data_IF_316918938648
#
_entry.id   IF_316918938648
#
_cell.length_a   1.000
_cell.length_b   1.000
_cell.length_c   1.000
_cell.angle_alpha   90.00
_cell.angle_beta   90.00
_cell.angle_gamma   90.00
#
_symmetry.space_group_name_H-M   'P 1'
#
loop_
_entity.id
_entity.type
_entity.pdbx_description
1 polymer ?
#
# COMPACT_ATOMS: atom_id res chain seq x y z
N UNK A 1 -2.93 5.90 11.43
CA UNK A 1 -3.70 6.99 10.98
C UNK A 1 -3.12 8.45 10.08
N UNK A 2 -3.70 9.05 9.75
CA UNK A 2 -3.21 10.34 9.11
C UNK A 2 -2.21 11.42 9.95
N UNK A 3 -2.51 11.74 11.35
CA UNK A 3 -2.23 12.08 12.55
C UNK A 3 -0.36 11.56 12.61
N UNK A 4 -0.38 10.10 12.44
CA UNK A 4 0.83 9.21 12.69
C UNK A 4 1.33 9.43 11.38
N UNK A 5 1.22 9.29 10.37
CA UNK A 5 1.76 9.56 8.93
C UNK A 5 2.47 10.81 9.00
N UNK A 6 1.67 11.82 9.17
CA UNK A 6 2.21 13.58 9.04
C UNK A 6 3.53 13.66 10.37
N UNK A 7 3.52 12.63 11.62
CA UNK A 7 4.38 13.00 12.72
C UNK A 7 5.85 11.93 12.04
N UNK A 8 5.06 10.82 11.63
CA UNK A 8 6.67 10.03 11.41
C UNK A 8 7.20 10.92 9.69
N UNK A 9 6.39 11.71 9.46
CA UNK A 9 7.23 12.04 7.59
C UNK A 9 7.85 13.50 8.43
N UNK A 10 7.36 14.13 9.21
CA UNK A 10 8.23 15.56 9.77
C UNK A 10 9.50 14.98 10.64
N UNK A 11 9.39 13.95 11.74
CA UNK A 11 10.80 12.74 11.58
C UNK A 11 11.98 12.45 10.27
N UNK A 12 11.08 11.94 9.58
CA UNK A 12 12.03 11.98 8.15
C UNK A 12 12.75 12.93 7.58
N UNK A 13 11.77 14.02 7.19
CA UNK A 13 11.94 15.66 6.72
C UNK A 13 13.27 15.67 7.22
N UNK A 14 13.00 15.60 8.83
CA UNK A 14 14.31 16.60 9.56
C UNK A 14 15.25 15.92 9.79
N UNK A 15 15.58 14.33 9.72
CA UNK A 15 16.60 13.44 9.62
C UNK A 15 17.14 13.68 7.58
N UNK A 16 16.70 14.61 7.07
CA UNK A 16 17.15 14.98 5.71
C UNK A 16 16.65 13.55 4.75
N UNK A 17 15.07 13.21 5.02
CA UNK A 17 14.93 11.79 4.15
C UNK A 17 15.29 12.15 2.52
N UNK A 18 15.83 11.28 1.91
CA UNK A 18 16.27 10.99 0.79
C UNK A 18 15.11 10.76 -0.23
N UNK A 19 14.77 9.59 0.10
CA UNK A 19 13.21 8.91 -0.44
C UNK A 19 12.72 8.23 0.88
N UNK A 20 11.42 7.78 -0.16
CA UNK A 20 10.37 7.18 0.96
C UNK A 20 9.92 5.60 0.55
N UNK A 21 9.83 4.97 1.42
CA UNK A 21 9.24 3.44 0.64
C UNK A 21 7.93 3.37 1.75
N UNK A 22 7.15 3.39 1.54
CA UNK A 22 6.05 3.71 1.91
C UNK A 22 5.23 1.60 2.23
N UNK A 23 5.07 0.67 3.54
CA UNK A 23 4.98 -0.51 3.10
C UNK A 23 3.76 -0.79 3.36
N UNK A 24 2.54 -1.12 2.99
CA UNK A 24 1.21 -1.23 2.46
C UNK A 24 0.78 -2.66 2.39
N UNK A 25 2.22 -3.96 2.53
CA UNK A 25 1.91 -4.85 2.83
C UNK A 25 0.95 -5.34 4.57
N UNK A 26 0.16 -6.04 4.05
CA UNK A 26 -0.91 -6.89 4.85
C UNK A 26 -1.45 -5.75 5.62
N UNK A 27 -1.54 -4.66 4.76
CA UNK A 27 -2.68 -3.63 5.25
C UNK A 27 -4.15 -3.89 4.25
N UNK A 28 -5.39 -4.39 5.51
CA UNK A 28 -6.50 -4.85 4.53
C UNK A 28 -7.29 -3.35 4.73
N UNK A 29 -6.25 -2.01 4.57
CA UNK A 29 -6.88 -1.00 4.46
C UNK A 29 -7.87 -0.22 5.75
N UNK A 30 -8.53 0.69 6.19
CA UNK A 30 -9.25 0.67 6.89
C UNK A 30 -10.43 2.38 6.36
N UNK A 31 -10.23 3.44 7.25
CA UNK A 31 -11.03 4.47 7.12
C UNK A 31 -10.81 5.18 5.77
N UNK A 32 -11.38 5.74 5.35
CA UNK A 32 -11.35 6.42 3.96
C UNK A 32 -10.69 8.01 4.23
N UNK A 33 -11.47 8.63 5.10
CA UNK A 33 -10.25 9.76 5.72
C UNK A 33 -9.48 9.77 6.05
N UNK A 34 -8.20 9.18 6.87
CA UNK A 34 -7.33 8.27 7.12
C UNK A 34 -6.02 8.05 5.55
N UNK A 35 -6.75 7.69 4.68
CA UNK A 35 -6.32 7.72 3.52
C UNK A 35 -6.06 9.14 2.82
N UNK A 36 -7.23 9.67 2.57
CA UNK A 36 -6.98 11.07 2.09
C UNK A 36 -6.19 12.04 3.03
N UNK A 37 -6.35 11.40 4.64
CA UNK A 37 -4.93 12.52 5.22
C UNK A 37 -3.75 12.43 4.57
N UNK A 38 -3.50 10.81 4.67
CA UNK A 38 -2.19 10.41 4.03
C UNK A 38 -1.92 11.25 2.63
N UNK A 39 -2.68 10.86 1.30
CA UNK A 39 -2.29 11.25 0.24
C UNK A 39 -2.48 12.86 0.01
N UNK A 40 -3.10 13.24 1.32
CA UNK A 40 -2.71 14.98 1.37
C UNK A 40 -1.02 15.74 1.44
N UNK A 41 -0.55 14.84 1.96
CA UNK A 41 1.09 14.94 1.60
C UNK A 41 1.71 14.94 0.36
N UNK A 42 1.33 14.38 -0.30
CA UNK A 42 1.76 13.83 -2.17
C UNK A 42 1.28 15.28 -2.79
N UNK A 43 -0.22 15.59 -2.47
CA UNK A 43 -0.98 16.27 -3.72
C UNK A 43 -0.81 17.59 -3.15
N UNK A 44 -1.08 18.72 -3.96
CA UNK A 44 -1.36 20.09 -3.87
C UNK A 44 -2.66 20.24 -3.50
N UNK A 45 -3.57 21.45 -3.04
CA UNK A 45 -4.76 21.87 -2.48
C UNK A 45 -6.12 21.50 -3.80
N UNK A 46 -6.61 21.14 -3.63
CA UNK A 46 -7.36 20.93 -4.77
C UNK A 46 -7.56 19.85 -5.61
N UNK A 47 -6.15 18.99 -5.61
CA UNK A 47 -6.13 18.00 -6.56
C UNK A 47 -6.88 16.59 -6.07
N UNK A 48 -7.87 15.94 -6.96
CA UNK A 48 -8.50 15.22 -7.16
C UNK A 48 -7.67 13.80 -6.31
N UNK A 49 -7.96 12.76 -5.13
CA UNK A 49 -7.26 11.93 -4.68
C UNK A 49 -8.58 10.82 -4.92
N UNK A 50 -9.73 10.79 -4.93
CA UNK A 50 -10.27 9.29 -5.07
C UNK A 50 -11.80 9.95 -5.41
N UNK A 51 -12.59 9.43 -6.35
CA UNK A 51 -13.75 9.40 -6.57
C UNK A 51 -14.78 8.33 -5.91
N UNK A 52 -15.66 8.12 -5.85
CA UNK A 52 -17.17 7.65 -4.59
C UNK A 52 -17.78 7.70 -5.64
N UNK A 53 -17.79 6.69 -6.12
CA UNK A 53 -19.50 6.53 -7.20
C UNK A 53 -20.55 5.25 -6.86
N UNK A 54 -22.18 6.49 -6.10
CA UNK A 54 -22.82 5.60 -5.73
C UNK A 54 -23.99 5.54 -6.42
N UNK A 55 -25.35 5.25 -5.95
CA UNK A 55 -26.63 5.22 -6.64
C UNK A 55 -26.82 6.70 -6.95
N UNK A 56 -27.09 7.91 -5.98
CA UNK A 56 -27.61 8.91 -5.93
C UNK A 56 -26.64 10.02 -6.71
N UNK A 57 -25.31 9.75 -7.16
CA UNK A 57 -24.34 10.49 -7.83
C UNK A 57 -23.05 9.58 -7.50
N UNK A 58 -21.67 10.54 -7.80
CA UNK A 58 -20.76 10.46 -7.86
C UNK A 58 -20.27 11.85 -6.74
N UNK A 59 -19.51 11.67 -5.95
CA UNK A 59 -18.61 12.19 -4.87
C UNK A 59 -16.94 12.48 -5.14
N UNK A 60 -16.47 13.57 -5.33
CA UNK A 60 -15.38 13.46 -5.37
C UNK A 60 -14.22 13.89 -3.98
N UNK A 61 -13.00 13.17 -3.55
CA UNK A 61 -12.84 13.53 -2.46
C UNK A 61 -11.28 14.66 -3.08
N UNK A 62 -11.12 15.33 -2.74
CA UNK A 62 -9.86 16.64 -3.06
C UNK A 62 -8.84 16.70 -1.93
N UNK A 63 -7.92 16.73 -2.27
CA UNK A 63 -6.47 17.28 -0.97
C UNK A 63 -6.94 18.32 -0.64
N UNK A 64 -6.45 18.52 0.88
CA UNK A 64 -6.85 19.47 1.94
C UNK A 64 -5.74 20.32 2.05
N UNK A 65 -4.50 18.92 1.36
CA UNK A 65 -3.08 19.76 2.07
C UNK A 65 -1.98 20.67 0.95
N UNK A 66 -0.87 20.25 1.26
CA UNK A 66 0.15 21.00 0.48
C UNK A 66 1.29 20.28 0.13
N UNK A 67 2.08 20.09 -0.80
CA UNK A 67 2.94 18.91 -1.26
C UNK A 67 3.93 18.77 -0.65
N UNK A 68 4.04 18.01 0.44
CA UNK A 68 5.26 17.85 1.46
C UNK A 68 6.11 16.70 1.19
N UNK A 69 5.86 16.05 0.48
CA UNK A 69 6.77 14.92 0.16
C UNK A 69 7.20 15.10 -1.41
N UNK A 70 8.30 15.59 -1.93
CA UNK A 70 9.07 15.72 -3.11
C UNK A 70 10.46 15.00 -3.36
N UNK A 71 10.54 14.16 -2.65
CA UNK A 71 11.77 12.81 -2.71
C UNK A 71 10.85 11.60 -3.74
N UNK A 72 11.51 10.79 -4.32
CA UNK A 72 11.33 9.63 -4.97
C UNK A 72 10.48 9.17 -3.56
N UNK A 73 9.33 8.13 -4.06
CA UNK A 73 8.55 7.28 -3.55
C UNK A 73 8.27 6.15 -4.24
N UNK A 74 8.62 4.69 -2.95
CA UNK A 74 8.02 3.54 -3.85
C UNK A 74 6.79 2.95 -2.57
N UNK A 75 6.20 1.96 -3.23
CA UNK A 75 5.21 1.76 -2.10
C UNK A 75 5.20 0.15 -2.43
N UNK A 76 5.35 -0.43 -1.50
CA UNK A 76 5.30 -2.04 -1.64
C UNK A 76 3.52 -2.34 -0.81
N UNK A 77 3.07 -3.15 -1.78
CA UNK A 77 1.88 -4.05 -1.45
C UNK A 77 1.69 -5.48 -2.06
N UNK A 78 1.04 -6.00 -1.49
CA UNK A 78 1.07 -7.39 -1.65
C UNK A 78 -0.74 -7.85 -1.66
N UNK A 79 -1.03 -9.32 -1.64
CA UNK A 79 -2.58 -9.65 -1.75
C UNK A 79 -3.55 -9.12 -0.76
N UNK A 80 -2.41 -9.10 0.38
CA UNK A 80 -3.41 -8.65 1.58
C UNK A 80 -3.47 -7.12 1.98
N UNK A 81 -3.15 -6.35 0.44
CA UNK A 81 -3.78 -4.74 0.34
C UNK A 81 -4.61 -4.55 0.21
N UNK A 82 -5.57 -3.80 0.90
CA UNK A 82 -7.12 -3.83 0.59
C UNK A 82 -7.59 -2.56 0.62
N UNK A 83 -8.77 -2.12 0.24
CA UNK A 83 -9.51 -0.96 0.24
C UNK A 83 -8.60 0.40 0.57
N UNK A 84 -9.08 1.02 1.53
CA UNK A 84 -8.13 2.71 1.55
C UNK A 84 -6.66 2.60 1.71
N UNK A 85 -5.75 0.91 1.88
CA UNK A 85 -4.63 1.04 1.13
C UNK A 85 -4.62 1.00 -0.37
N UNK A 86 -5.56 0.20 -0.77
CA UNK A 86 -5.58 0.68 -3.12
C UNK A 86 -5.40 1.95 -3.05
N UNK A 87 -6.48 2.74 -2.26
CA UNK A 87 -6.91 3.87 -2.77
C UNK A 87 -4.98 4.92 -2.75
N UNK A 88 -4.47 4.86 -1.92
CA UNK A 88 -3.38 4.68 -1.33
C UNK A 88 -2.74 4.61 -2.22
N UNK A 89 -2.47 3.15 -2.40
CA UNK A 89 -0.91 3.43 -3.85
C UNK A 89 -1.48 3.71 -4.98
N UNK A 90 -2.49 3.23 -5.25
CA UNK A 90 -3.19 3.40 -6.52
C UNK A 90 -3.40 4.87 -7.09
N UNK A 91 -3.73 5.38 -6.32
CA UNK A 91 -3.52 7.31 -6.51
C UNK A 91 -1.92 7.19 -6.82
N UNK A 92 -1.20 7.05 -6.06
CA UNK A 92 0.38 7.62 -6.25
C UNK A 92 0.75 7.02 -7.38
N UNK A 93 0.26 5.73 -7.38
CA UNK A 93 0.78 5.22 -8.78
C UNK A 93 0.39 5.57 -10.20
N UNK A 94 -1.31 5.97 -10.11
CA UNK A 94 -1.17 6.39 -11.91
C UNK A 94 -1.45 8.04 -11.63
N UNK A 95 -0.84 8.73 -10.34
CA UNK A 95 -0.12 10.23 -11.09
C UNK A 95 1.41 10.27 -11.15
N UNK A 96 1.89 9.03 -10.94
CA UNK A 96 3.00 9.07 -11.29
C UNK A 96 4.41 9.59 -10.16
N UNK A 97 3.19 9.62 -8.66
CA UNK A 97 3.69 10.05 -7.48
C UNK A 97 4.60 8.94 -7.22
N UNK A 98 4.59 7.54 -7.16
CA UNK A 98 4.83 5.91 -6.98
C UNK A 98 5.04 5.25 -7.87
N UNK A 99 6.30 4.21 -7.46
CA UNK A 99 6.19 2.98 -7.70
C UNK A 99 5.86 1.90 -7.36
N UNK A 100 4.50 0.75 -7.16
CA UNK A 100 4.30 -0.18 -6.55
C UNK A 100 5.43 -0.98 -7.05
N UNK A 101 5.55 -2.19 -5.99
CA UNK A 101 6.69 -3.30 -5.96
C UNK A 101 5.89 -4.41 -5.29
N UNK A 102 6.07 -5.58 -5.26
CA UNK A 102 5.77 -6.50 -4.41
C UNK A 102 4.61 -7.48 -5.35
N UNK A 103 3.86 -7.69 -4.63
CA UNK A 103 2.61 -8.77 -5.62
C UNK A 103 1.10 -7.96 -5.87
N UNK A 104 0.15 -8.22 -6.92
CA UNK A 104 -0.72 -7.36 -6.77
C UNK A 104 -1.47 -7.44 -5.40
N UNK A 105 -2.79 -6.70 -5.45
CA UNK A 105 -3.94 -5.84 -4.25
C UNK A 105 -4.86 -6.85 -4.76
N UNK A 106 -5.22 -6.61 -3.43
CA UNK A 106 -6.48 -7.83 -3.21
C UNK A 106 -7.73 -7.75 -3.84
N UNK A 107 -8.28 -6.05 -4.65
CA UNK A 107 -8.97 -6.19 -5.64
C UNK A 107 -10.25 -5.29 -5.40
N UNK A 108 -10.39 -4.61 -4.09
CA UNK A 108 -11.71 -4.42 -2.85
C UNK A 108 -12.23 -2.98 -3.00
N UNK A 109 -12.76 -2.91 -4.44
CA UNK A 109 -13.03 -1.77 -4.66
C UNK A 109 -14.70 -0.96 -4.05
N UNK A 110 -15.00 -1.28 -3.30
CA UNK A 110 -16.34 -1.14 -2.81
C UNK A 110 -16.53 -0.46 -1.85
N UNK A 111 -17.04 0.37 -1.31
CA UNK A 111 -17.63 1.44 -0.49
C UNK A 111 -18.78 0.81 0.18
N UNK A 112 -18.31 -0.18 1.78
CA UNK A 112 -19.26 -0.38 2.95
C UNK A 112 -20.07 0.08 3.82
N UNK A 113 -21.00 0.02 4.18
CA UNK A 113 -21.68 1.23 5.02
C UNK A 113 -22.01 -0.13 6.22
N UNK A 114 -22.43 0.33 7.38
CA UNK A 114 -23.02 -0.73 8.20
C UNK A 114 -24.43 0.39 8.71
N UNK A 115 -25.45 -0.25 8.89
CA UNK A 115 -27.05 -0.12 9.12
C UNK A 115 -27.31 -0.53 9.80
N UNK A 116 -27.41 -0.12 10.97
CA UNK A 116 -27.90 -0.97 12.53
C UNK A 116 -29.31 -0.65 12.53
N UNK A 117 -29.62 -1.79 12.97
CA UNK A 117 -31.19 -2.63 13.41
C UNK A 117 -31.63 -1.93 15.32
N UNK A 118 -32.95 -1.80 15.20
CA UNK A 118 -33.69 -1.40 16.76
C UNK A 118 -32.83 -2.66 17.63
N UNK A 119 -32.52 -3.69 17.28
CA UNK A 119 -32.40 -5.08 17.78
C UNK A 119 -31.04 -5.61 17.97
N UNK A 120 -30.00 -4.51 18.21
CA UNK A 120 -28.78 -5.14 17.95
C UNK A 120 -28.15 -5.82 16.68
N UNK A 121 -28.86 -5.75 15.93
CA UNK A 121 -29.02 -6.50 14.77
C UNK A 121 -28.36 -5.48 13.37
N UNK A 122 -27.41 -5.72 11.97
CA UNK A 122 -26.99 -4.90 11.58
C UNK A 122 -26.72 -5.04 9.75
N UNK A 123 -27.08 -4.83 9.11
CA UNK A 123 -26.41 -5.12 7.77
C UNK A 123 -25.59 -4.51 7.34
N UNK A 124 -24.57 -4.87 6.74
CA UNK A 124 -23.06 -4.09 5.67
C UNK A 124 -23.37 -4.54 4.59
N UNK A 125 -24.17 -3.46 3.93
CA UNK A 125 -24.28 -3.21 2.40
C UNK A 125 -23.19 -2.69 1.68
N UNK A 126 -22.35 -2.45 0.26
CA UNK A 126 -21.99 -2.29 -0.63
C UNK A 126 -22.87 -1.11 -0.99
N UNK A 127 -22.50 0.03 -1.33
CA UNK A 127 -23.75 1.26 -1.42
C UNK A 127 -23.13 2.23 -2.38
N UNK A 128 -21.14 2.33 -2.93
CA UNK A 128 -20.75 2.55 -3.79
C UNK A 128 -19.20 2.18 -3.95
N UNK A 129 -18.87 2.38 -5.39
CA UNK A 129 -17.27 2.11 -6.02
C UNK A 129 -16.48 3.20 -5.63
N UNK A 130 -14.77 2.75 -5.63
CA UNK A 130 -14.11 3.65 -5.78
C UNK A 130 -13.45 3.68 -6.98
N UNK A 131 -12.64 5.35 -7.39
CA UNK A 131 -12.32 5.21 -8.75
C UNK A 131 -11.03 6.55 -8.38
N UNK A 132 -9.81 5.60 -9.21
CA UNK A 132 -8.61 6.59 -8.86
C UNK A 132 -8.78 8.01 -9.54
N UNK A 133 -7.93 8.58 -9.22
CA UNK A 133 -7.58 9.81 -9.71
C UNK A 133 -7.42 9.89 -11.62
N UNK A 134 -8.20 10.21 -12.19
CA UNK A 134 -8.23 10.14 -13.51
C UNK A 134 -9.51 9.26 -13.91
N UNK A 135 -10.19 8.84 -12.80
CA UNK A 135 -11.54 7.93 -12.96
C UNK A 135 -11.13 6.44 -13.27
N UNK A 136 -9.98 6.24 -13.45
CA UNK A 136 -9.56 4.56 -13.42
C UNK A 136 -9.85 3.82 -11.99
N UNK A 137 -10.52 2.55 -12.59
CA UNK A 137 -10.82 1.33 -11.97
C UNK A 137 -9.99 0.99 -11.20
N UNK A 138 -9.96 0.40 -10.24
CA UNK A 138 -9.13 -0.74 -9.56
C UNK A 138 -9.58 -1.82 -9.60
N UNK A 139 -8.83 -2.89 -10.74
CA UNK A 139 -9.11 -4.02 -11.16
C UNK A 139 -9.55 -4.78 -10.19
N UNK A 140 -10.74 -6.36 -10.90
CA UNK A 140 -11.15 -7.37 -9.59
C UNK A 140 -9.91 -7.67 -9.38
N UNK A 141 -8.79 -7.97 -9.87
CA UNK A 141 -7.44 -8.85 -9.52
C UNK A 141 -6.44 -7.63 -8.25
N UNK A 142 -7.51 -6.24 -8.25
CA UNK A 142 -6.48 -5.28 -7.69
C UNK A 142 -5.56 -4.64 -8.44
N UNK A 143 -4.29 -3.66 -7.96
CA UNK A 143 -3.22 -3.09 -8.45
C UNK A 143 -2.63 -4.08 -8.93
N UNK A 144 -1.89 -4.01 -10.08
CA UNK A 144 -0.93 -4.66 -10.62
C UNK A 144 0.78 -3.72 -10.35
N UNK A 145 1.39 -4.06 -9.60
CA UNK A 145 2.90 -3.35 -8.93
C UNK A 145 3.51 -2.77 -10.53
N UNK A 146 3.98 -1.81 -10.41
CA UNK A 146 5.22 -1.61 -11.21
C UNK A 146 6.28 -2.49 -11.92
N UNK A 147 6.36 -2.74 -10.60
CA UNK A 147 7.68 -3.86 -10.50
C UNK A 147 7.40 -5.70 -9.77
N UNK A 148 6.61 -6.72 -10.54
CA UNK A 148 6.61 -7.49 -9.56
C UNK A 148 7.44 -8.42 -9.06
N UNK A 149 7.60 -8.57 -7.84
CA UNK A 149 8.66 -9.16 -7.13
C UNK A 149 7.74 -9.92 -5.65
N UNK A 150 8.08 -11.43 -6.37
CA UNK A 150 7.67 -12.40 -5.24
C UNK A 150 8.34 -12.91 -4.08
N UNK A 151 7.17 -13.30 -2.86
CA UNK A 151 7.92 -13.43 -1.43
C UNK A 151 7.20 -14.33 -1.57
N UNK A 152 8.01 -15.76 -0.73
CA UNK A 152 7.67 -17.22 -1.05
C UNK A 152 7.01 -17.10 0.87
N UNK A 153 5.93 -18.21 0.93
CA UNK A 153 5.33 -17.85 2.01
C UNK A 153 6.19 -18.52 3.52
N UNK A 154 7.48 -18.94 3.20
CA UNK A 154 8.15 -19.32 4.29
C UNK A 154 9.00 -17.98 4.57
N UNK A 155 9.74 -17.12 3.44
CA UNK A 155 10.46 -16.21 4.12
C UNK A 155 9.29 -15.16 4.33
N UNK A 156 8.39 -14.82 3.78
CA UNK A 156 7.01 -14.10 4.51
C UNK A 156 6.71 -14.04 6.00
N UNK A 157 6.44 -15.34 6.21
CA UNK A 157 6.28 -15.60 7.62
C UNK A 157 7.35 -15.29 8.84
N UNK A 158 8.36 -15.82 8.09
CA UNK A 158 9.33 -15.26 8.68
C UNK A 158 9.98 -13.95 8.99
N UNK A 159 9.50 -13.27 8.01
CA UNK A 159 9.94 -11.72 7.86
C UNK A 159 9.02 -11.07 9.28
N UNK A 160 7.51 -11.24 9.05
CA UNK A 160 6.83 -11.11 9.60
C UNK A 160 6.66 -11.54 11.22
N UNK A 161 7.85 -12.77 11.73
CA UNK A 161 8.19 -12.98 12.77
C UNK A 161 9.14 -12.24 13.09
N UNK A 162 10.35 -11.82 12.05
CA UNK A 162 11.48 -11.36 12.81
C UNK A 162 10.92 -9.73 12.70
N UNK A 163 10.01 -9.08 11.90
CA UNK A 163 9.57 -7.86 12.24
C UNK A 163 8.81 -7.31 13.95
N UNK A 164 8.25 -8.36 14.00
CA UNK A 164 7.57 -8.54 15.20
C UNK A 164 8.64 -8.56 16.86
N UNK A 165 9.76 -8.63 16.76
CA UNK A 165 10.73 -9.46 17.56
C UNK A 165 11.30 -7.54 17.82
N UNK A 166 11.37 -6.70 18.92
CA UNK A 166 11.77 -5.78 19.36
C UNK A 166 13.13 -6.15 19.97
N UNK A 167 13.83 -6.97 19.31
CA UNK A 167 14.86 -7.91 20.28
C UNK A 167 16.57 -7.95 19.12
N UNK A 168 17.24 -6.67 19.96
CA UNK A 168 18.78 -6.52 19.35
C UNK A 168 19.78 -7.91 19.67
N UNK A 169 19.29 -8.80 19.27
CA UNK A 169 20.34 -10.28 19.05
C UNK A 169 21.17 -10.44 17.72
N UNK A 170 22.59 -10.63 18.03
CA UNK A 170 23.15 -11.08 16.84
C UNK A 170 22.40 -11.95 16.14
N UNK A 171 23.14 -12.60 14.92
CA UNK A 171 22.34 -12.98 13.59
C UNK A 171 22.67 -15.12 14.86
N UNK A 172 23.66 -15.23 14.87
CA UNK A 172 23.90 -16.70 15.57
C UNK A 172 22.75 -16.71 17.24
N UNK A 173 22.78 -15.37 18.06
CA UNK A 173 21.91 -15.72 19.10
C UNK A 173 20.34 -15.60 18.34
N UNK A 174 19.64 -14.92 17.36
CA UNK A 174 18.66 -14.84 16.74
C UNK A 174 18.24 -16.50 16.09
N UNK A 175 19.06 -17.05 15.50
CA UNK A 175 18.89 -18.74 14.88
C UNK A 175 19.31 -19.70 15.80
N UNK A 176 19.99 -19.07 16.76
CA UNK A 176 20.02 -20.29 17.86
C UNK A 176 18.50 -20.37 18.83
N UNK A 177 18.23 -19.17 19.20
CA UNK A 177 16.61 -18.96 19.68
C UNK A 177 15.49 -18.91 19.42
N UNK A 178 15.32 -18.89 18.03
CA UNK A 178 13.80 -19.54 16.92
C UNK A 178 13.98 -20.16 16.24
N UNK A 179 15.32 -21.13 15.97
CA UNK A 179 15.22 -22.01 15.11
C UNK A 179 15.25 -21.83 13.23
N UNK A 180 15.76 -20.42 13.19
CA UNK A 180 15.85 -19.93 11.77
C UNK A 180 16.36 -18.97 11.75
N UNK A 181 17.37 -18.64 10.72
CA UNK A 181 18.39 -17.88 9.88
C UNK A 181 17.72 -16.32 9.53
N UNK A 182 18.14 -15.15 9.80
CA UNK A 182 17.49 -14.05 9.39
C UNK A 182 17.27 -13.86 8.53
N UNK A 183 15.89 -13.35 7.66
CA UNK A 183 15.81 -13.71 6.17
C UNK A 183 15.90 -11.96 5.79
N UNK A 184 16.47 -12.00 4.38
CA UNK A 184 16.03 -10.61 3.78
C UNK A 184 14.96 -10.57 3.33
N UNK A 185 14.44 -9.14 3.33
CA UNK A 185 13.14 -8.71 2.50
C UNK A 185 13.18 -8.31 0.75
N UNK A 186 12.96 -9.40 0.09
CA UNK A 186 13.30 -8.75 -1.07
C UNK A 186 12.60 -8.05 -1.80
N UNK A 187 11.41 -7.98 -1.55
CA UNK A 187 10.63 -6.33 -1.96
C UNK A 187 11.18 -5.20 -1.36
N UNK A 188 11.39 -4.98 -0.14
CA UNK A 188 12.37 -3.90 0.31
C UNK A 188 13.60 -3.76 -0.50
N UNK A 189 14.27 -4.65 -0.32
CA UNK A 189 15.90 -4.76 -1.47
C UNK A 189 15.11 -4.18 -2.88
N UNK A 190 14.78 -4.41 -3.16
CA UNK A 190 13.89 -3.99 -5.06
C UNK A 190 13.59 -2.55 -4.98
N UNK A 191 12.43 -2.30 -3.57
CA UNK A 191 12.63 -0.92 -3.42
C UNK A 191 13.83 -0.06 -3.45
N UNK A 192 14.58 -0.38 -2.64
CA UNK A 192 16.08 0.47 -2.12
C UNK A 192 16.91 0.13 -3.46
N UNK A 193 16.66 -0.45 -4.50
CA UNK A 193 17.49 -0.35 -5.83
C UNK A 193 16.59 0.75 -6.76
N UNK A 194 15.27 0.54 -6.56
CA UNK A 194 14.52 1.21 -7.29
C UNK A 194 14.54 2.94 -7.41
N UNK A 195 14.20 3.18 -5.79
CA UNK A 195 15.04 4.64 -5.28
C UNK A 195 16.48 5.15 -5.27
N UNK A 196 17.95 4.20 -5.69
CA UNK A 196 18.66 4.23 -6.39
C UNK A 196 18.97 4.55 -7.41
N UNK A 197 18.06 4.18 -8.26
CA UNK A 197 18.30 4.33 -9.76
C UNK A 197 19.34 2.87 -10.18
N UNK A 198 19.16 1.94 -9.59
CA UNK A 198 19.79 0.83 -9.66
C UNK A 198 19.33 -0.04 -10.32
N UNK A 199 19.52 -1.19 -11.37
CA UNK A 199 18.09 -2.04 -12.16
C UNK A 199 18.27 -3.33 -11.05
N UNK A 200 16.43 -3.38 -11.14
CA UNK A 200 16.04 -4.64 -10.67
C UNK A 200 16.26 -5.99 -11.42
N UNK A 201 17.26 -6.59 -11.08
CA UNK A 201 17.72 -8.02 -11.13
C UNK A 201 16.15 -8.77 -11.72
N UNK A 202 15.78 -9.41 -13.24
CA UNK A 202 14.68 -9.70 -13.44
C UNK A 202 14.48 -10.95 -12.54
N UNK A 203 13.46 -11.10 -11.26
CA UNK A 203 13.28 -12.15 -10.72
C UNK A 203 11.77 -12.42 -12.07
N UNK A 204 12.32 -13.30 -12.87
CA UNK A 204 11.43 -13.86 -14.05
C UNK A 204 10.35 -13.41 -13.79
N UNK A 205 9.60 -12.99 -15.19
CA UNK A 205 8.29 -13.04 -15.58
C UNK A 205 7.81 -14.65 -16.29
N UNK A 206 7.98 -15.39 -14.66
CA UNK A 206 7.18 -16.34 -15.37
C UNK A 206 6.02 -17.16 -14.83
N UNK A 207 4.74 -16.09 -15.45
CA UNK A 207 3.59 -16.83 -15.61
C UNK A 207 2.42 -16.18 -16.25
N UNK A 208 2.87 -16.07 -17.93
CA UNK A 208 1.40 -15.75 -18.67
C UNK A 208 1.53 -16.24 -20.06
N UNK A 209 2.05 -17.67 -19.93
CA UNK A 209 2.42 -18.60 -21.54
C UNK A 209 2.18 -20.08 -20.87
N UNK A 210 0.93 -20.30 -19.97
CA UNK A 210 0.25 -21.49 -19.78
C UNK A 210 -1.25 -21.20 -19.14
N UNK A 211 -2.14 -20.73 -19.98
CA UNK A 211 -3.53 -20.48 -20.08
C UNK A 211 -4.17 -19.94 -21.28
N UNK A 212 -4.03 -20.47 -22.49
CA UNK A 212 -5.67 -20.40 -22.76
C UNK A 212 -5.77 -21.88 -23.69
N UNK A 213 -6.79 -22.44 -24.06
CA UNK A 213 -8.26 -23.28 -23.72
C UNK A 213 -7.75 -24.66 -24.17
#
# INVERSE_FOLDING_TARGET
TGEEFATALKLLTRGKMSFLVLDLRDNLGGLLPAAIDVLSHFFEKDAPLVYVKGREGEQVHYSAGKTKVSCPVVVLINEYSASSSEIVAGALQVTGKAKLIGESSFGKTTVQSVFDFKDDTGMKLTIARYFLPGREPIGEDGLVPDFEVSCDKETRDNLAFQRGQSLDLSDEAFEKRFGFARVKDPQLQAALRVVRGEPIEEVEKQKVESAEP
#
